data_IF_447226104520
#
_entry.id   IF_447226104520
#
_cell.length_a   1.000
_cell.length_b   1.000
_cell.length_c   1.000
_cell.angle_alpha   90.00
_cell.angle_beta   90.00
_cell.angle_gamma   90.00
#
_symmetry.space_group_name_H-M   'P 1'
#
loop_
_entity.id
_entity.type
_entity.pdbx_description
1 polymer ?
#
# COMPACT_ATOMS: atom_id res chain seq x y z
N UNK A 1 -2.97 -13.63 -29.33
CA UNK A 1 -1.37 -12.98 -29.71
C UNK A 1 -2.04 -11.32 -29.21
N UNK A 2 -2.23 -10.38 -30.01
CA UNK A 2 -2.34 -8.65 -29.43
C UNK A 2 -2.67 -9.03 -28.62
N UNK A 3 -4.28 -9.00 -28.26
CA UNK A 3 -5.24 -9.46 -27.06
C UNK A 3 -4.36 -9.84 -25.35
N UNK A 4 -3.98 -11.06 -25.85
CA UNK A 4 -2.96 -11.75 -25.17
C UNK A 4 -2.11 -10.93 -24.24
N UNK A 5 -0.93 -10.49 -25.16
CA UNK A 5 -0.17 -9.44 -24.64
C UNK A 5 -0.69 -8.55 -23.93
N UNK A 6 -2.02 -7.73 -24.63
CA UNK A 6 -2.41 -6.62 -23.78
C UNK A 6 -2.55 -6.88 -22.38
N UNK A 7 -3.39 -8.37 -22.08
CA UNK A 7 -3.91 -8.81 -21.02
C UNK A 7 -2.70 -9.11 -19.99
N UNK A 8 -1.78 -9.28 -20.84
CA UNK A 8 -0.76 -9.90 -19.49
C UNK A 8 0.16 -8.17 -19.25
N UNK A 9 0.21 -7.58 -20.09
CA UNK A 9 0.43 -6.05 -20.31
C UNK A 9 -0.10 -5.63 -18.51
N UNK A 10 -1.64 -5.55 -18.67
CA UNK A 10 -2.48 -5.39 -17.70
C UNK A 10 -2.75 -5.69 -16.63
N UNK A 11 -2.23 -7.28 -16.13
CA UNK A 11 -1.92 -8.10 -15.20
C UNK A 11 -0.85 -7.53 -14.33
N UNK A 12 0.32 -6.86 -15.28
CA UNK A 12 2.04 -6.98 -14.33
C UNK A 12 1.74 -5.50 -14.19
N UNK A 13 1.26 -4.29 -15.13
CA UNK A 13 0.84 -3.06 -14.24
C UNK A 13 -0.34 -2.98 -13.00
N UNK A 14 -0.86 -3.69 -13.01
CA UNK A 14 -2.19 -3.55 -12.20
C UNK A 14 -1.21 -4.19 -11.00
N UNK A 15 -0.55 -5.55 -10.82
CA UNK A 15 0.25 -5.83 -9.78
C UNK A 15 1.27 -4.85 -9.33
N UNK A 16 1.89 -3.97 -10.21
CA UNK A 16 3.10 -2.72 -10.33
C UNK A 16 2.24 -1.70 -8.97
N UNK A 17 0.90 -1.04 -9.50
CA UNK A 17 -0.12 -0.39 -8.71
C UNK A 17 -0.25 -0.83 -7.39
N UNK A 18 -0.63 -1.94 -7.28
CA UNK A 18 -0.71 -2.84 -6.03
C UNK A 18 0.49 -2.37 -5.04
N UNK A 19 1.88 -3.11 -5.92
CA UNK A 19 2.67 -2.86 -4.96
C UNK A 19 3.04 -1.72 -4.62
N UNK A 20 2.67 -0.78 -5.35
CA UNK A 20 3.38 0.71 -5.05
C UNK A 20 2.74 1.02 -4.33
N UNK A 21 1.05 0.39 -4.13
CA UNK A 21 0.33 1.00 -2.54
C UNK A 21 0.53 0.41 -1.24
N UNK A 22 0.87 -0.80 -1.48
CA UNK A 22 1.55 -1.40 -0.46
C UNK A 22 2.57 -0.97 0.50
N UNK A 23 3.14 -0.23 -0.68
CA UNK A 23 4.63 0.30 -0.29
C UNK A 23 4.23 1.67 0.28
N UNK A 24 3.16 2.39 0.16
CA UNK A 24 2.84 3.34 0.45
C UNK A 24 1.97 3.15 1.90
N UNK A 25 1.60 2.22 1.97
CA UNK A 25 0.93 1.73 3.64
C UNK A 25 1.64 1.56 4.62
N UNK A 26 3.12 1.15 4.17
CA UNK A 26 4.28 0.58 5.23
C UNK A 26 4.59 2.43 5.64
N UNK A 27 4.24 3.52 5.43
CA UNK A 27 5.26 4.69 5.53
C UNK A 27 4.01 5.13 6.62
N UNK A 28 4.56 5.15 7.42
CA UNK A 28 3.87 6.18 9.11
C UNK A 28 3.31 7.93 8.65
N UNK A 29 1.92 8.02 8.60
CA UNK A 29 1.86 8.89 8.16
C UNK A 29 1.41 10.42 9.60
N UNK A 30 1.58 9.62 10.69
CA UNK A 30 1.49 10.40 11.87
C UNK A 30 -0.26 10.22 12.05
N UNK A 31 -1.07 9.68 10.84
CA UNK A 31 -2.28 9.13 10.99
C UNK A 31 -2.37 7.63 11.80
N UNK A 32 -3.40 7.51 12.80
CA UNK A 32 -3.78 6.30 12.94
C UNK A 32 -4.48 5.46 12.22
N UNK A 33 -3.44 4.75 11.65
CA UNK A 33 -3.86 3.31 10.37
C UNK A 33 -4.34 1.92 11.17
N UNK A 34 -5.65 0.92 11.09
CA UNK A 34 -5.30 -0.32 11.74
C UNK A 34 -4.21 -1.00 11.22
N UNK A 35 -3.30 -0.73 9.91
CA UNK A 35 -2.64 -1.83 8.87
C UNK A 35 -1.02 -1.46 9.94
N UNK A 36 -1.21 -0.79 10.51
CA UNK A 36 0.12 -0.57 11.43
C UNK A 36 0.50 -1.72 12.77
N UNK A 37 -0.97 -2.29 13.12
CA UNK A 37 -1.11 -3.30 13.77
C UNK A 37 -0.79 -4.29 13.05
N UNK A 38 -1.15 -4.82 11.88
CA UNK A 38 -0.98 -5.87 11.57
C UNK A 38 0.19 -7.01 11.63
N UNK A 39 1.04 -6.98 11.79
CA UNK A 39 2.57 -6.82 12.28
C UNK A 39 2.39 -7.52 13.48
N UNK A 40 1.94 -6.96 14.56
CA UNK A 40 2.14 -7.13 15.90
C UNK A 40 1.29 -8.61 16.02
N UNK A 41 1.79 -9.72 16.65
CA UNK A 41 1.75 -10.82 16.94
C UNK A 41 1.46 -11.08 18.20
N UNK A 42 0.29 -12.11 19.05
CA UNK A 42 0.23 -11.65 20.88
C UNK A 42 0.31 -13.26 20.85
N UNK A 43 0.71 -14.40 21.66
CA UNK A 43 0.47 -15.04 22.42
C UNK A 43 -0.97 -15.82 23.19
N UNK A 44 -1.69 -15.98 22.62
CA UNK A 44 -3.08 -16.25 22.69
C UNK A 44 -3.21 -17.90 22.73
N UNK A 45 -3.42 -18.42 24.30
CA UNK A 45 -3.80 -19.90 24.27
C UNK A 45 -2.63 -20.40 24.10
N UNK A 46 -1.19 -19.95 23.90
CA UNK A 46 -0.18 -20.72 23.61
C UNK A 46 0.42 -20.91 21.91
N UNK A 47 -0.71 -20.24 21.31
CA UNK A 47 -0.10 -19.78 19.80
C UNK A 47 -0.25 -18.25 19.20
N UNK A 48 0.90 -18.28 18.78
CA UNK A 48 1.21 -16.91 17.74
C UNK A 48 0.01 -16.48 16.73
N UNK A 49 -0.69 -15.55 17.65
CA UNK A 49 -2.32 -14.81 16.77
C UNK A 49 -1.92 -13.33 16.34
N UNK A 50 -2.34 -12.71 15.04
CA UNK A 50 -1.99 -11.53 14.90
C UNK A 50 -3.12 -11.18 15.55
N UNK A 51 -2.55 -9.39 15.96
CA UNK A 51 -3.63 -8.58 16.54
C UNK A 51 -5.19 -8.69 16.03
N UNK A 52 -4.98 -8.10 14.52
CA UNK A 52 -6.04 -7.97 13.78
C UNK A 52 -7.48 -9.22 14.38
N UNK A 53 -6.69 -10.61 14.53
CA UNK A 53 -7.81 -11.49 14.83
C UNK A 53 -8.61 -11.38 16.19
N UNK A 54 -7.78 -11.09 16.96
CA UNK A 54 -8.47 -10.91 18.30
C UNK A 54 -8.70 -9.70 19.09
N UNK A 55 -8.94 -8.01 17.98
CA UNK A 55 -9.36 -6.82 18.52
C UNK A 55 -10.06 -6.77 17.44
N UNK A 56 -10.76 -5.55 17.56
CA UNK A 56 -11.78 -4.41 16.18
C UNK A 56 -10.79 -2.96 16.77
N UNK A 57 -10.76 -2.18 15.69
CA UNK A 57 -9.23 -1.20 15.38
C UNK A 57 -10.74 -0.24 15.40
N UNK A 58 -10.82 0.78 16.20
CA UNK A 58 -11.51 2.04 16.00
C UNK A 58 -10.16 3.55 15.84
N UNK A 59 -10.54 4.51 15.05
CA UNK A 59 -9.64 5.83 14.33
C UNK A 59 -10.64 6.65 15.05
N UNK A 60 -11.21 7.51 16.14
CA UNK A 60 -11.90 8.31 16.65
C UNK A 60 -11.30 9.42 16.35
N UNK A 61 -10.09 9.69 16.32
CA UNK A 61 -9.24 10.80 16.02
C UNK A 61 -7.86 10.33 15.12
N UNK A 62 -7.14 11.50 14.53
CA UNK A 62 -6.37 11.10 13.47
C UNK A 62 -5.28 10.37 13.95
N UNK A 63 -4.92 10.22 15.32
CA UNK A 63 -4.11 9.82 16.20
C UNK A 63 -3.87 8.86 16.77
N UNK A 64 -5.55 8.73 17.47
CA UNK A 64 -6.25 7.93 18.31
C UNK A 64 -6.17 6.78 18.14
N UNK A 65 -6.32 5.12 18.36
CA UNK A 65 -6.84 4.16 18.25
C UNK A 65 -7.48 3.42 18.87
N UNK A 66 -8.47 3.28 19.01
CA UNK A 66 -9.24 2.25 20.41
C UNK A 66 -9.26 0.78 19.44
N UNK A 67 -8.53 0.10 20.75
CA UNK A 67 -8.72 -1.73 20.63
C UNK A 67 -8.91 -1.97 21.12
N UNK A 68 -10.52 -2.41 20.87
CA UNK A 68 -11.98 -3.38 21.40
C UNK A 68 -11.39 -4.92 21.37
N UNK A 69 -10.94 -5.75 22.53
CA UNK A 69 -10.85 -7.08 22.18
C UNK A 69 -12.25 -7.90 22.22
N UNK A 70 -12.13 -8.99 21.12
CA UNK A 70 -13.39 -10.09 21.67
C UNK A 70 -13.02 -10.58 22.41
N UNK A 71 -12.10 -10.59 23.46
CA UNK A 71 -12.12 -11.56 24.66
C UNK A 71 -11.49 -10.45 25.42
N UNK A 72 -12.00 -10.52 26.74
CA UNK A 72 -11.38 -9.49 28.12
C UNK A 72 -10.65 -10.00 28.47
N UNK A 73 -10.18 -11.78 28.68
CA UNK A 73 -8.87 -12.37 28.59
C UNK A 73 -7.64 -12.31 28.28
N UNK A 74 -7.62 -11.58 26.86
CA UNK A 74 -6.75 -11.36 25.84
C UNK A 74 -6.37 -9.71 26.23
N UNK A 75 -6.69 -9.11 27.28
CA UNK A 75 -6.60 -7.78 27.61
C UNK A 75 -5.45 -7.51 27.90
N UNK A 76 -4.55 -8.16 28.65
CA UNK A 76 -3.29 -7.53 29.23
C UNK A 76 -1.99 -8.07 28.11
N UNK A 77 -2.14 -8.94 28.01
CA UNK A 77 -1.54 -9.50 26.46
C UNK A 77 -1.04 -8.50 25.14
N UNK A 78 -2.46 -8.02 25.25
CA UNK A 78 -2.78 -7.21 24.16
C UNK A 78 -1.86 -5.69 24.39
N UNK A 79 -2.22 -5.78 25.76
CA UNK A 79 -1.07 -4.13 26.11
C UNK A 79 -0.29 -4.59 26.04
N UNK A 80 0.46 -5.19 26.13
CA UNK A 80 1.33 -6.00 26.35
C UNK A 80 2.45 -5.75 25.33
N UNK A 81 1.75 -6.40 23.99
CA UNK A 81 2.19 -6.79 22.93
C UNK A 81 2.01 -5.67 22.35
N UNK A 82 1.34 -4.64 22.71
CA UNK A 82 1.30 -3.28 22.13
C UNK A 82 2.72 -2.42 22.65
N UNK A 83 2.58 -2.47 23.76
CA UNK A 83 3.54 -1.44 24.57
C UNK A 83 5.18 -1.65 24.15
N UNK A 84 5.68 -3.25 23.90
CA UNK A 84 6.60 -4.03 23.29
C UNK A 84 6.79 -3.93 21.44
N UNK A 85 5.25 -3.26 20.64
CA UNK A 85 5.64 -2.79 19.73
C UNK A 85 6.38 -2.27 18.70
N UNK A 86 7.10 -2.29 18.06
CA UNK A 86 7.58 -0.76 17.33
C UNK A 86 7.23 0.68 16.97
N UNK A 87 5.72 0.36 17.08
CA UNK A 87 4.41 1.80 17.05
C UNK A 87 4.96 2.69 18.03
N UNK A 88 5.65 2.87 19.11
CA UNK A 88 6.22 3.88 20.26
C UNK A 88 5.26 4.38 20.40
N UNK A 89 3.90 3.57 20.88
CA UNK A 89 3.10 4.11 21.66
C UNK A 89 2.55 3.96 23.00
N UNK A 90 2.44 4.67 24.05
CA UNK A 90 1.78 3.97 25.40
C UNK A 90 0.25 3.65 25.19
N UNK A 91 0.26 2.00 25.59
CA UNK A 91 -1.58 1.64 25.45
C UNK A 91 -1.81 2.19 27.05
N UNK A 92 -2.85 3.21 26.91
CA UNK A 92 -3.81 3.32 28.05
C UNK A 92 -5.40 2.30 27.84
N UNK A 93 -4.93 1.27 29.38
CA UNK A 93 -6.21 0.74 29.19
C UNK A 93 -7.12 0.77 30.36
N UNK A 94 -8.23 1.07 29.55
CA UNK A 94 -9.42 1.23 30.36
C UNK A 94 -10.66 -0.05 31.10
N UNK A 95 -9.93 -0.76 31.08
CA UNK A 95 -10.62 -1.93 31.18
C UNK A 95 -11.84 -3.18 30.42
N UNK A 96 -11.77 -1.89 29.25
CA UNK A 96 -13.25 -3.06 28.57
C UNK A 96 -12.16 -2.79 27.09
N UNK A 97 -11.71 -1.32 26.55
CA UNK A 97 -11.03 -0.80 25.86
C UNK A 97 -9.22 -0.36 25.93
N UNK A 98 -8.59 -0.49 25.04
CA UNK A 98 -7.32 0.10 24.63
C UNK A 98 -7.19 1.09 24.18
N UNK A 99 -6.71 2.44 24.62
CA UNK A 99 -6.43 3.55 23.72
C UNK A 99 -5.14 3.72 23.72
N UNK A 100 -5.11 3.59 22.01
CA UNK A 100 -3.16 4.12 21.69
C UNK A 100 -2.73 5.17 21.15
N UNK A 101 -2.38 6.01 21.56
CA UNK A 101 -2.19 7.31 20.78
C UNK A 101 -0.71 7.28 20.59
N UNK A 102 -0.52 7.49 18.87
CA UNK A 102 0.51 7.93 18.51
C UNK A 102 1.33 9.18 18.19
N UNK A 103 2.76 9.31 18.58
CA UNK A 103 3.49 10.38 18.80
C UNK A 103 3.22 10.96 17.55
N UNK A 104 3.39 12.14 17.72
CA UNK A 104 3.79 12.91 16.04
C UNK A 104 5.10 12.74 15.64
N UNK A 105 4.62 13.10 14.29
CA UNK A 105 6.03 13.27 13.77
C UNK A 105 6.35 14.62 13.46
N UNK A 106 7.62 14.92 13.76
CA UNK A 106 8.33 15.99 13.62
C UNK A 106 8.71 16.48 12.18
N UNK A 107 8.53 17.80 12.05
CA UNK A 107 8.57 18.29 10.58
C UNK A 107 9.47 17.78 10.04
N UNK A 108 10.66 17.70 10.29
CA UNK A 108 11.46 16.82 9.66
C UNK A 108 11.99 15.52 9.43
N UNK A 109 10.72 15.13 10.18
CA UNK A 109 10.24 13.36 9.16
C UNK A 109 9.42 13.49 8.54
N UNK A 110 8.55 14.30 8.62
CA UNK A 110 7.42 14.30 7.46
C UNK A 110 7.45 14.52 6.21
N UNK A 111 9.01 15.79 6.07
CA UNK A 111 9.75 16.19 4.82
C UNK A 111 10.27 14.89 4.12
N UNK A 112 11.39 14.05 5.50
CA UNK A 112 11.78 12.80 4.90
C UNK A 112 10.79 11.85 4.23
N UNK A 113 9.80 10.93 4.90
CA UNK A 113 8.63 10.57 4.32
C UNK A 113 7.77 10.68 3.05
N UNK A 114 7.95 12.58 3.19
CA UNK A 114 7.75 12.56 1.55
C UNK A 114 8.56 12.53 0.66
N UNK A 115 9.84 12.55 0.70
CA UNK A 115 10.86 12.39 -0.09
C UNK A 115 10.93 10.96 -0.54
N UNK A 116 10.74 9.61 0.39
CA UNK A 116 10.28 8.06 0.88
C UNK A 116 9.50 7.82 -0.47
N UNK A 117 8.07 8.66 0.08
CA UNK A 117 7.01 8.45 -0.59
C UNK A 117 7.15 8.74 -2.28
N UNK A 118 8.18 9.92 -2.76
CA UNK A 118 7.98 10.07 -4.08
C UNK A 118 8.82 9.22 -4.76
N UNK A 119 9.94 8.58 -3.84
CA UNK A 119 11.27 7.83 -4.51
C UNK A 119 10.23 6.73 -4.98
N UNK A 120 9.39 5.80 -3.91
CA UNK A 120 8.33 4.51 -4.17
C UNK A 120 7.60 4.79 -5.19
N UNK A 121 6.95 5.86 -5.69
CA UNK A 121 5.80 6.72 -6.99
C UNK A 121 7.12 6.39 -8.29
N UNK A 122 8.13 6.95 -8.08
CA UNK A 122 8.68 7.09 -9.22
C UNK A 122 9.61 5.50 -9.60
N UNK A 123 9.91 4.49 -8.45
CA UNK A 123 10.14 3.03 -8.59
C UNK A 123 8.85 2.35 -9.79
N UNK A 124 7.51 2.49 -9.26
CA UNK A 124 6.29 2.33 -9.59
C UNK A 124 6.12 2.70 -11.21
N UNK A 125 6.10 3.78 -11.64
CA UNK A 125 6.40 4.45 -12.68
C UNK A 125 7.41 3.63 -13.85
N UNK A 126 8.40 3.46 -13.39
CA UNK A 126 9.91 2.98 -13.94
C UNK A 126 9.31 1.60 -14.33
N UNK A 127 8.66 0.84 -13.55
CA UNK A 127 7.74 -0.38 -13.48
C UNK A 127 7.09 -0.66 -14.89
N UNK A 128 6.14 0.41 -14.86
CA UNK A 128 5.62 0.02 -15.62
C UNK A 128 5.54 0.44 -16.94
N UNK A 129 6.62 1.73 -16.96
CA UNK A 129 7.36 1.73 -18.09
C UNK A 129 8.18 0.78 -18.81
N UNK A 130 8.84 -0.40 -17.81
CA UNK A 130 9.28 -1.54 -18.76
C UNK A 130 8.53 -2.00 -19.15
N UNK A 131 7.23 -2.39 -18.61
CA UNK A 131 6.56 -3.36 -18.73
C UNK A 131 5.71 -3.17 -20.29
N UNK A 132 5.37 -1.89 -20.57
CA UNK A 132 4.97 -1.23 -22.03
C UNK A 132 5.94 -1.18 -22.92
N UNK A 133 7.73 -1.24 -22.45
CA UNK A 133 8.12 -1.21 -23.63
C UNK A 133 8.59 -3.13 -23.76
N UNK A 134 8.57 -3.74 -23.09
CA UNK A 134 8.44 -5.33 -23.35
C UNK A 134 7.35 -5.73 -23.67
N UNK A 135 5.66 -5.33 -23.81
CA UNK A 135 5.01 -5.36 -24.63
C UNK A 135 4.73 -4.66 -25.63
N UNK A 136 5.21 -3.92 -25.93
CA UNK A 136 5.42 -2.71 -27.01
C UNK A 136 6.59 -3.52 -28.09
N UNK A 137 7.58 -4.36 -27.61
CA UNK A 137 8.64 -5.38 -28.39
C UNK A 137 7.75 -6.34 -28.67
N UNK A 138 7.40 -6.83 -28.18
CA UNK A 138 6.27 -8.32 -28.47
C UNK A 138 5.03 -7.79 -29.57
N UNK A 139 4.34 -6.94 -29.75
CA UNK A 139 3.67 -6.19 -30.62
C UNK A 139 4.25 -6.29 -32.19
N UNK A 140 5.17 -5.22 -32.17
CA UNK A 140 6.21 -5.19 -32.68
C UNK A 140 7.28 -6.04 -33.69
N UNK A 141 7.27 -7.75 -33.18
CA UNK A 141 7.71 -8.92 -33.46
C UNK A 141 6.40 -9.41 -34.15
N UNK A 142 5.54 -9.46 -33.57
CA UNK A 142 4.28 -10.00 -34.06
C UNK A 142 4.33 -9.24 -35.66
N UNK A 143 4.06 -8.17 -35.79
CA UNK A 143 4.22 -7.17 -37.05
C UNK A 143 5.50 -7.68 -37.99
N UNK A 144 6.26 -8.15 -37.52
CA UNK A 144 7.60 -8.30 -38.29
C UNK A 144 7.39 -9.56 -38.92
N UNK A 145 7.15 -10.66 -37.94
CA UNK A 145 6.67 -12.44 -38.58
C UNK A 145 5.47 -12.32 -39.33
N UNK A 146 4.59 -11.60 -39.38
CA UNK A 146 3.63 -11.13 -40.47
C UNK A 146 2.01 -12.13 -39.49
N UNK A 147 2.16 -12.41 -38.08
CA UNK A 147 1.17 -12.83 -38.08
C UNK A 147 -0.13 -12.66 -37.39
N UNK A 148 0.02 -10.64 -37.96
CA UNK A 148 -1.18 -9.60 -37.44
C UNK A 148 -1.08 -9.00 -38.31
N UNK A 149 -2.03 -7.92 -38.88
CA UNK A 149 -2.15 -6.73 -39.49
C UNK A 149 -1.49 -5.69 -39.10
N UNK A 150 -0.77 -5.05 -40.04
CA UNK A 150 -0.47 -3.90 -39.74
C UNK A 150 -1.24 -2.41 -38.71
N UNK A 151 -2.59 -2.74 -39.52
CA UNK A 151 -3.98 -1.64 -38.51
C UNK A 151 -3.69 -2.49 -37.17
N UNK A 152 -4.03 -3.48 -37.01
CA UNK A 152 -4.46 -4.49 -36.21
C UNK A 152 -3.15 -4.65 -34.68
N UNK A 153 -2.19 -4.29 -35.10
CA UNK A 153 -0.72 -3.99 -34.80
C UNK A 153 -0.88 -2.75 -33.57
N UNK A 154 -0.78 -1.54 -34.50
CA UNK A 154 -0.96 0.17 -34.29
C UNK A 154 -2.24 0.28 -33.45
N UNK A 155 -3.24 -0.33 -33.82
CA UNK A 155 -4.23 -0.17 -32.66
C UNK A 155 -4.01 -0.67 -31.11
N UNK A 156 -3.16 -1.80 -31.47
CA UNK A 156 -2.64 -2.50 -29.98
C UNK A 156 -1.58 -1.57 -29.39
N UNK A 157 -0.79 -1.12 -30.10
CA UNK A 157 -0.30 -0.37 -29.82
C UNK A 157 -0.73 0.83 -29.12
N UNK A 158 -1.72 1.31 -29.32
CA UNK A 158 -2.54 2.94 -29.18
C UNK A 158 -2.96 2.08 -27.59
N UNK A 159 -3.87 1.31 -27.81
CA UNK A 159 -4.47 0.55 -26.44
C UNK A 159 -3.18 0.25 -25.39
N UNK A 160 -2.17 0.01 -25.76
CA UNK A 160 -1.32 -0.21 -24.66
C UNK A 160 -0.67 1.08 -24.18
N UNK A 161 -0.30 2.34 -24.55
CA UNK A 161 0.23 3.33 -24.49
C UNK A 161 -1.13 4.05 -23.49
N UNK A 162 -2.38 3.93 -23.85
CA UNK A 162 -3.42 4.32 -23.21
C UNK A 162 -4.42 3.67 -21.79
N UNK A 163 -3.86 2.54 -21.49
CA UNK A 163 -3.51 1.06 -20.76
C UNK A 163 -2.55 2.08 -19.66
N UNK A 164 -0.74 2.31 -20.10
CA UNK A 164 -0.02 2.93 -19.08
C UNK A 164 -0.25 4.32 -19.00
N UNK A 165 -0.43 5.17 -19.66
CA UNK A 165 -0.93 6.56 -18.99
C UNK A 165 -2.14 6.74 -17.70
N UNK A 166 -3.06 5.47 -18.21
CA UNK A 166 -4.31 5.21 -16.87
C UNK A 166 -3.23 4.57 -15.67
N UNK A 167 -2.69 3.87 -15.63
CA UNK A 167 -1.87 3.13 -14.86
C UNK A 167 -0.77 4.18 -14.25
N UNK A 168 -0.25 5.22 -14.81
CA UNK A 168 0.70 6.37 -14.20
C UNK A 168 -0.11 7.08 -13.59
N UNK A 169 -1.39 7.99 -13.85
CA UNK A 169 -2.00 8.55 -13.25
C UNK A 169 -2.60 8.00 -11.46
N UNK A 170 -3.22 6.54 -12.05
CA UNK A 170 -3.27 5.97 -10.81
C UNK A 170 -2.10 5.94 -9.66
N UNK A 171 -1.22 5.76 -10.01
CA UNK A 171 -0.02 6.27 -8.71
C UNK A 171 0.66 7.65 -8.66
N UNK A 172 0.35 8.53 -9.67
CA UNK A 172 -0.12 9.66 -9.10
C UNK A 172 -1.06 10.83 -8.62
N UNK A 173 -2.45 9.60 -8.63
CA UNK A 173 -2.84 10.07 -7.71
C UNK A 173 -3.12 9.42 -5.87
N UNK A 174 -2.36 8.37 -5.94
CA UNK A 174 -1.69 7.69 -5.10
C UNK A 174 -0.71 8.37 -4.20
N UNK A 175 0.01 9.00 -5.05
CA UNK A 175 1.33 9.86 -4.26
C UNK A 175 0.89 11.09 -3.69
N UNK A 176 -0.27 11.45 -4.52
CA UNK A 176 -1.02 13.25 -4.41
C UNK A 176 -1.72 12.99 -3.05
N UNK A 177 -2.50 11.79 -2.86
CA UNK A 177 -3.19 11.41 -1.18
C UNK A 177 -2.46 11.60 -0.67
N UNK A 178 -1.06 10.48 -0.52
CA UNK A 178 -0.12 10.24 0.42
C UNK A 178 0.66 11.29 0.72
N UNK A 179 1.16 12.53 0.56
CA UNK A 179 1.77 13.31 0.00
C UNK A 179 0.66 14.54 1.26
N UNK A 180 -0.49 14.28 0.42
CA UNK A 180 -1.69 15.04 1.55
C UNK A 180 -1.85 14.98 2.70
N UNK A 181 -1.88 13.14 2.91
CA UNK A 181 -1.47 13.31 4.59
C UNK A 181 -0.51 13.69 5.09
N UNK A 182 0.50 12.92 4.73
CA UNK A 182 2.19 13.22 5.27
C UNK A 182 2.08 15.08 5.77
N UNK A 183 1.47 16.01 5.06
CA UNK A 183 1.21 17.24 5.42
C UNK A 183 0.34 17.95 5.58
N UNK A 184 -0.56 16.89 6.26
CA UNK A 184 -2.06 17.50 6.49
C UNK A 184 -1.56 17.35 7.83
N UNK A 185 -2.46 18.63 9.17
CA UNK A 185 -2.06 19.06 10.52
C UNK A 185 -3.68 19.01 11.38
#
# INVERSE_FOLDING_TARGET
MIEETLAEAREKMDKAVEFTQEDFSSIRTGRANPALFAAIEIEYYGAPTPLQQLASFQTPEARTILVTPYDRGALGDIETALRNSDIGANPANDGNVIRVVLPELTEERRKEYVKIVKSKAEDGKVSIRNIRRHAKETLERIKKDGDAGEDDVARGISELDDLTKRKVDSVDKLLNQKEAELLEV
#
